data_IF_483494249751
#
_entry.id   IF_483494249751
#
_cell.length_a   1.000
_cell.length_b   1.000
_cell.length_c   1.000
_cell.angle_alpha   90.00
_cell.angle_beta   90.00
_cell.angle_gamma   90.00
#
_symmetry.space_group_name_H-M   'P 1'
#
loop_
_entity.id
_entity.type
_entity.pdbx_description
1 polymer ?
#
# COMPACT_ATOMS: atom_id res chain seq x y z
N UNK A 1 -16.17 20.56 -13.04
CA UNK A 1 -15.39 20.43 -11.60
C UNK A 1 -14.77 21.06 -11.76
N UNK A 2 -13.43 21.88 -10.79
CA UNK A 2 -12.51 22.73 -11.48
C UNK A 2 -11.33 22.00 -11.46
N UNK A 3 -11.29 20.71 -10.68
CA UNK A 3 -10.06 19.51 -10.65
C UNK A 3 -10.22 18.84 -11.84
N UNK A 4 -11.66 18.59 -12.44
CA UNK A 4 -11.49 17.60 -13.96
C UNK A 4 -11.18 18.92 -14.98
N UNK A 5 -11.48 19.86 -14.88
CA UNK A 5 -10.70 20.74 -15.62
C UNK A 5 -9.41 20.74 -15.78
N UNK A 6 -8.66 20.86 -14.65
CA UNK A 6 -7.21 20.99 -14.17
C UNK A 6 -6.30 19.61 -14.70
N UNK A 7 -6.79 18.41 -14.80
CA UNK A 7 -6.47 17.18 -15.14
C UNK A 7 -6.90 16.79 -16.60
N UNK A 8 -7.51 17.63 -17.06
CA UNK A 8 -7.80 17.73 -18.73
C UNK A 8 -7.03 18.98 -19.45
N UNK A 9 -6.87 19.89 -18.66
CA UNK A 9 -5.84 21.05 -19.59
C UNK A 9 -4.33 20.32 -19.20
N UNK A 10 -4.18 19.92 -18.32
CA UNK A 10 -2.62 19.39 -18.30
C UNK A 10 -2.53 18.22 -19.61
N UNK A 11 -3.67 17.36 -19.51
CA UNK A 11 -3.47 16.10 -19.99
C UNK A 11 -3.51 16.75 -22.17
N UNK A 12 -3.60 18.15 -22.06
CA UNK A 12 -3.77 18.86 -23.26
C UNK A 12 -3.02 19.78 -23.52
N UNK A 13 -1.83 19.99 -22.74
CA UNK A 13 -0.90 20.56 -22.61
C UNK A 13 0.49 19.41 -22.61
N UNK A 14 0.25 18.43 -22.38
CA UNK A 14 1.46 17.37 -22.43
C UNK A 14 1.13 16.34 -24.01
N UNK A 15 0.21 16.03 -24.25
CA UNK A 15 -0.18 15.13 -25.45
C UNK A 15 -1.12 15.65 -26.21
N UNK A 16 -1.50 16.74 -26.35
CA UNK A 16 -2.46 17.41 -27.48
C UNK A 16 -3.59 17.02 -27.64
N UNK A 17 -4.34 15.84 -27.11
CA UNK A 17 -5.51 14.31 -27.40
C UNK A 17 -6.62 14.71 -26.46
N UNK A 18 -7.47 14.94 -27.12
CA UNK A 18 -8.92 14.83 -26.26
C UNK A 18 -8.98 13.34 -25.49
N UNK A 19 -9.02 13.91 -24.47
CA UNK A 19 -9.16 12.91 -23.05
C UNK A 19 -10.02 11.46 -23.58
N UNK A 20 -9.73 10.31 -23.62
CA UNK A 20 -10.71 9.10 -23.81
C UNK A 20 -11.64 8.99 -22.56
N UNK A 21 -12.85 9.42 -23.09
CA UNK A 21 -14.37 9.00 -22.49
C UNK A 21 -14.16 8.06 -21.55
N UNK A 22 -13.86 6.64 -21.59
CA UNK A 22 -13.31 5.77 -20.66
C UNK A 22 -12.38 5.71 -19.34
N UNK A 23 -11.72 6.91 -19.82
CA UNK A 23 -10.30 6.78 -19.28
C UNK A 23 -10.62 7.42 -17.55
N UNK A 24 -11.58 8.14 -17.29
CA UNK A 24 -11.80 7.90 -15.37
C UNK A 24 -12.65 6.62 -14.96
N UNK A 25 -13.07 5.83 -15.62
CA UNK A 25 -13.34 4.76 -15.36
C UNK A 25 -12.15 3.73 -14.89
N UNK A 26 -11.14 3.91 -16.01
CA UNK A 26 -10.27 3.04 -15.98
C UNK A 26 -9.50 3.02 -14.50
N UNK A 27 -9.39 4.60 -14.92
CA UNK A 27 -8.65 5.25 -13.59
C UNK A 27 -8.96 4.61 -12.20
N UNK A 28 -10.48 5.05 -11.84
CA UNK A 28 -10.83 4.53 -11.08
C UNK A 28 -10.76 3.35 -10.34
N UNK A 29 -10.97 2.24 -10.93
CA UNK A 29 -11.18 0.78 -11.48
C UNK A 29 -9.34 0.47 -10.83
N UNK A 30 -8.30 1.34 -11.43
CA UNK A 30 -7.18 0.73 -11.29
C UNK A 30 -6.51 1.72 -9.39
N UNK A 31 -7.24 2.44 -9.66
CA UNK A 31 -6.93 3.35 -8.24
C UNK A 31 -7.17 2.63 -6.70
N UNK A 32 -8.74 2.06 -7.28
CA UNK A 32 -8.87 0.99 -5.80
C UNK A 32 -8.52 -0.04 -6.17
N UNK A 33 -7.89 -0.64 -6.95
CA UNK A 33 -6.77 -2.00 -7.03
C UNK A 33 -6.09 -1.83 -6.35
N UNK A 34 -4.63 -0.75 -7.35
CA UNK A 34 -3.39 -0.63 -6.19
C UNK A 34 -3.53 -0.32 -4.86
N UNK A 35 -4.46 0.76 -5.02
CA UNK A 35 -4.77 1.73 -3.22
C UNK A 35 -4.56 0.16 -2.30
N UNK A 36 -5.84 -0.57 -2.50
CA UNK A 36 -5.95 -1.20 -1.63
C UNK A 36 -4.98 -2.38 -1.21
N UNK A 37 -4.44 -2.74 -2.05
CA UNK A 37 -3.01 -3.32 -2.11
C UNK A 37 -2.02 -2.67 -1.02
N UNK A 38 -1.87 -1.04 -1.00
CA UNK A 38 -0.94 -0.43 -0.08
C UNK A 38 -2.02 -0.26 1.46
N UNK A 39 -3.03 -0.13 1.44
CA UNK A 39 -3.43 0.20 2.14
C UNK A 39 -4.24 -1.37 3.57
N UNK A 40 -3.73 -2.49 2.61
CA UNK A 40 -4.15 -3.38 3.34
C UNK A 40 -2.34 -3.96 3.84
N UNK A 41 -1.45 -3.59 3.05
CA UNK A 41 -0.08 -4.02 4.15
C UNK A 41 0.54 -2.78 4.83
N UNK A 42 -0.06 -1.56 4.83
CA UNK A 42 0.29 -0.59 6.10
C UNK A 42 -0.62 -1.03 7.38
N UNK A 43 -2.27 -1.14 7.17
CA UNK A 43 -2.38 -1.74 8.04
C UNK A 43 -1.99 -3.25 8.89
N UNK A 44 -1.73 -4.31 8.25
CA UNK A 44 -1.64 -5.23 8.50
C UNK A 44 0.17 -4.84 9.17
N UNK A 45 1.14 -4.24 9.01
CA UNK A 45 1.92 -4.28 9.55
C UNK A 45 1.70 -3.34 11.06
N UNK A 46 0.80 -2.13 11.16
CA UNK A 46 0.47 -1.27 12.57
C UNK A 46 -0.17 -2.64 13.27
N UNK A 47 -0.83 -3.54 12.76
CA UNK A 47 -2.10 -4.73 13.63
C UNK A 47 -0.44 -5.69 14.49
N UNK A 48 0.81 -5.79 13.38
CA UNK A 48 1.82 -6.88 14.22
C UNK A 48 2.22 -6.26 15.23
N UNK A 49 2.80 -4.53 15.02
CA UNK A 49 3.05 -4.23 16.77
C UNK A 49 2.37 -4.55 17.22
N UNK A 50 1.07 -4.05 17.31
CA UNK A 50 -0.32 -3.85 18.63
C UNK A 50 -0.52 -5.26 19.01
N UNK A 51 -0.32 -6.28 18.12
CA UNK A 51 -0.40 -7.56 18.77
C UNK A 51 0.79 -8.11 19.13
N UNK A 52 1.94 -7.70 19.14
CA UNK A 52 3.51 -8.03 19.78
C UNK A 52 3.63 -7.63 21.34
N UNK A 53 2.15 -6.23 21.50
CA UNK A 53 1.87 -5.98 23.25
C UNK A 53 1.98 -4.36 22.79
N UNK A 54 2.41 -3.78 22.03
CA UNK A 54 2.78 -2.30 22.19
C UNK A 54 1.68 -1.57 22.74
N UNK A 55 1.85 -0.23 23.48
CA UNK A 55 0.88 0.55 23.49
C UNK A 55 0.05 0.95 22.23
N UNK A 56 -1.07 1.57 21.87
CA UNK A 56 -1.89 2.42 20.74
C UNK A 56 -0.79 2.81 19.86
N UNK A 57 -0.18 4.04 20.67
CA UNK A 57 0.22 5.41 20.58
C UNK A 57 1.45 4.97 19.69
N UNK A 58 2.69 3.80 20.53
CA UNK A 58 4.31 3.47 20.32
C UNK A 58 3.89 2.57 19.19
N UNK A 59 2.94 1.72 18.60
CA UNK A 59 2.73 0.76 18.11
C UNK A 59 2.61 1.46 16.73
N UNK A 60 2.26 3.00 16.23
CA UNK A 60 2.09 3.38 15.09
C UNK A 60 2.99 4.14 14.98
N UNK A 61 3.83 4.55 16.36
CA UNK A 61 5.40 5.58 16.04
C UNK A 61 5.94 4.39 15.39
N UNK A 62 6.19 3.31 15.98
CA UNK A 62 7.44 1.93 15.60
C UNK A 62 6.84 1.92 14.34
N UNK A 63 5.38 1.16 13.82
CA UNK A 63 5.52 0.88 12.27
C UNK A 63 5.64 1.78 11.18
N UNK A 64 5.18 2.86 11.87
CA UNK A 64 5.53 4.42 10.65
C UNK A 64 7.09 4.63 10.66
N UNK A 65 8.22 4.33 11.55
CA UNK A 65 9.89 4.43 11.65
C UNK A 65 9.99 3.03 10.85
N UNK A 66 9.53 1.99 11.09
CA UNK A 66 10.53 0.80 10.31
C UNK A 66 9.68 0.53 9.16
N UNK A 67 8.62 0.29 8.83
CA UNK A 67 7.65 0.45 7.54
C UNK A 67 7.53 1.47 6.87
N UNK A 68 8.00 2.86 7.21
CA UNK A 68 8.05 4.22 5.98
C UNK A 68 9.34 3.92 4.82
N UNK A 69 10.27 3.45 4.86
CA UNK A 69 11.20 3.67 3.70
C UNK A 69 11.00 2.31 3.05
N UNK A 70 10.10 0.83 3.50
CA UNK A 70 10.02 -0.11 3.01
C UNK A 70 8.69 0.07 2.15
N UNK A 71 8.07 0.93 2.48
CA UNK A 71 6.55 1.63 1.74
C UNK A 71 6.96 2.38 0.47
N UNK A 72 7.92 3.63 0.58
CA UNK A 72 8.41 4.42 0.06
C UNK A 72 8.56 4.35 -0.96
N UNK A 73 9.77 3.11 -1.11
CA UNK A 73 10.22 2.19 -1.97
C UNK A 73 9.38 1.90 -3.32
N UNK A 74 8.39 0.71 -2.76
CA UNK A 74 7.60 0.28 -3.43
C UNK A 74 6.49 0.97 -3.86
N UNK A 75 6.27 2.60 -3.62
CA UNK A 75 5.32 3.29 -4.00
C UNK A 75 6.45 4.15 -5.66
N UNK A 76 7.92 4.25 -5.30
CA UNK A 76 8.68 5.23 -5.79
C UNK A 76 8.61 3.97 -7.34
N UNK A 77 8.53 2.57 -7.21
CA UNK A 77 9.04 1.51 -7.76
C UNK A 77 7.75 1.53 -8.96
N UNK A 78 6.72 1.71 -8.30
CA UNK A 78 5.21 1.33 -8.97
C UNK A 78 5.03 2.82 -9.74
N UNK A 79 5.42 3.86 -9.28
CA UNK A 79 5.51 5.08 -10.10
C UNK A 79 6.16 5.24 -10.91
N UNK A 80 7.46 4.99 -10.92
CA UNK A 80 8.34 4.36 -11.98
C UNK A 80 7.74 3.57 -12.83
N UNK A 81 7.17 2.62 -13.14
CA UNK A 81 6.80 1.73 -13.56
C UNK A 81 5.68 2.00 -14.62
N UNK A 82 4.67 3.04 -13.68
CA UNK A 82 4.13 3.81 -14.70
C UNK A 82 3.51 4.93 -15.02
N UNK A 83 4.96 5.40 -14.72
CA UNK A 83 5.78 6.79 -15.57
C UNK A 83 6.37 5.83 -17.21
N UNK A 84 6.94 4.77 -16.81
CA UNK A 84 7.41 4.45 -18.46
C UNK A 84 5.78 4.34 -19.41
N UNK A 85 4.70 4.17 -19.09
CA UNK A 85 3.58 4.31 -20.24
C UNK A 85 3.80 5.47 -20.80
N UNK A 86 3.52 6.14 -19.99
CA UNK A 86 4.42 7.78 -20.81
C UNK A 86 5.14 7.66 -21.72
N UNK A 87 6.25 7.19 -22.12
CA UNK A 87 7.16 7.09 -23.28
C UNK A 87 6.20 6.09 -24.79
N UNK A 88 5.11 5.58 -23.78
CA UNK A 88 4.18 4.85 -25.33
C UNK A 88 3.74 5.86 -26.22
N UNK A 89 3.43 5.78 -27.99
CA UNK A 89 3.02 6.47 -29.05
C UNK A 89 1.79 6.05 -28.39
N UNK A 90 0.61 4.93 -27.74
CA UNK A 90 -0.14 5.36 -28.11
C UNK A 90 -1.07 6.48 -26.66
N UNK A 91 -2.27 7.16 -27.30
CA UNK A 91 -2.08 8.82 -26.38
C UNK A 91 -2.83 7.95 -24.91
N UNK A 92 -3.83 6.54 -25.53
CA UNK A 92 -4.70 5.97 -24.11
C UNK A 92 -3.47 5.84 -22.62
N UNK A 93 -2.18 5.32 -23.65
CA UNK A 93 -1.42 4.45 -22.21
C UNK A 93 -0.37 5.66 -21.81
N UNK A 94 -0.55 6.57 -22.26
CA UNK A 94 0.69 8.25 -22.16
C UNK A 94 -0.44 8.72 -20.81
N UNK A 95 -1.81 8.92 -21.25
CA UNK A 95 -2.52 9.48 -20.50
C UNK A 95 -3.01 8.88 -19.14
N UNK A 96 -3.29 7.35 -19.58
CA UNK A 96 -3.39 6.00 -18.05
C UNK A 96 -1.78 6.66 -17.16
N UNK A 97 -0.87 6.21 -17.78
CA UNK A 97 0.35 6.13 -17.26
C UNK A 97 0.95 7.64 -16.06
N UNK A 98 0.51 8.49 -16.85
CA UNK A 98 -0.01 10.07 -15.81
C UNK A 98 -0.78 9.90 -15.00
N UNK A 99 -1.81 9.45 -15.39
CA UNK A 99 -2.95 9.65 -14.28
C UNK A 99 -2.31 8.84 -13.00
N UNK A 100 -2.21 7.69 -12.99
CA UNK A 100 -1.70 6.67 -12.08
C UNK A 100 -0.04 7.03 -11.67
N UNK A 101 1.21 7.60 -12.50
CA UNK A 101 1.80 8.28 -11.85
C UNK A 101 1.75 9.37 -10.47
N UNK A 102 1.21 10.90 -11.03
CA UNK A 102 0.90 11.74 -10.02
C UNK A 102 -0.18 10.71 -8.87
N UNK A 103 -1.47 10.13 -8.96
CA UNK A 103 -1.92 9.22 -8.12
C UNK A 103 -1.07 9.05 -7.37
N UNK A 104 -0.34 7.85 -7.37
CA UNK A 104 0.76 7.22 -6.86
C UNK A 104 1.96 8.06 -5.90
N UNK A 105 2.33 9.40 -6.50
CA UNK A 105 3.19 10.43 -5.74
C UNK A 105 2.23 10.62 -4.66
N UNK A 106 0.85 11.08 -5.12
CA UNK A 106 0.16 11.97 -4.18
C UNK A 106 0.00 11.47 -2.71
N UNK A 107 -0.49 10.00 -2.99
CA UNK A 107 -0.88 8.74 -2.15
C UNK A 107 0.38 8.50 -1.06
N UNK A 108 1.67 8.11 -2.39
CA UNK A 108 2.99 7.65 -0.99
C UNK A 108 3.20 8.98 -0.48
N UNK A 109 3.38 10.07 -0.56
CA UNK A 109 3.83 11.41 0.14
C UNK A 109 2.66 12.26 1.17
N UNK A 110 1.49 12.56 0.51
CA UNK A 110 0.62 13.32 1.42
C UNK A 110 0.17 11.98 2.04
N UNK A 111 -1.07 11.26 1.67
CA UNK A 111 -1.87 10.31 2.27
C UNK A 111 -1.46 9.60 3.55
N UNK A 112 -0.37 8.45 2.90
CA UNK A 112 0.77 7.61 3.64
C UNK A 112 1.22 8.17 5.29
N UNK A 113 2.01 9.28 4.42
CA UNK A 113 3.07 9.87 5.45
C UNK A 113 1.98 11.33 6.68
N UNK A 114 1.21 11.27 6.12
CA UNK A 114 0.51 12.32 6.85
C UNK A 114 -1.05 12.06 6.93
N UNK A 115 -1.77 11.63 6.37
CA UNK A 115 -3.76 11.51 6.56
C UNK A 115 -3.33 9.97 7.51
N UNK A 116 -2.69 8.87 7.19
CA UNK A 116 -2.89 7.57 7.81
C UNK A 116 -2.55 7.93 9.17
N UNK A 117 -1.43 8.31 9.67
CA UNK A 117 -1.16 8.08 11.00
C UNK A 117 -2.11 9.44 11.52
N UNK A 118 -2.74 9.72 10.77
CA UNK A 118 -3.03 10.79 11.99
C UNK A 118 -4.35 10.73 12.15
N UNK A 119 -5.18 9.82 11.36
CA UNK A 119 -6.73 9.30 11.90
C UNK A 119 -6.59 7.99 12.43
N UNK A 120 -5.49 7.04 12.62
CA UNK A 120 -5.10 6.09 13.17
C UNK A 120 -4.87 6.39 14.52
N UNK A 121 -4.39 7.91 15.08
CA UNK A 121 -4.29 8.35 16.18
C UNK A 121 -5.13 9.17 16.99
N UNK A 122 -6.53 8.93 15.78
CA UNK A 122 -7.62 9.72 16.42
C UNK A 122 -8.83 8.38 16.11
N UNK A 123 -8.53 7.36 15.95
CA UNK A 123 -9.50 6.34 16.03
C UNK A 123 -9.30 5.62 17.57
N UNK A 124 -7.57 5.87 17.52
CA UNK A 124 -7.61 4.32 19.01
C UNK A 124 -8.25 3.48 19.41
N UNK A 125 -9.22 3.51 20.38
CA UNK A 125 -9.89 2.13 20.40
C UNK A 125 -10.81 1.46 18.97
N UNK A 126 -11.16 2.13 18.36
CA UNK A 126 -12.70 1.88 17.88
C UNK A 126 -11.87 1.08 16.14
N UNK A 127 -9.92 1.60 16.12
CA UNK A 127 -9.14 1.10 15.48
C UNK A 127 -9.18 -0.82 15.31
N UNK A 128 -9.17 -1.11 16.56
CA UNK A 128 -8.89 -2.59 16.84
C UNK A 128 -10.27 -3.08 17.01
N UNK A 129 -11.29 -2.83 16.54
CA UNK A 129 -12.61 -3.16 16.76
C UNK A 129 -13.16 -4.22 15.77
N UNK A 130 -12.58 -5.52 16.09
CA UNK A 130 -12.76 -6.61 14.90
C UNK A 130 -14.13 -7.26 15.15
N UNK A 131 -14.38 -7.44 14.43
CA UNK A 131 -16.49 -8.39 14.38
C UNK A 131 -15.83 -9.76 14.77
N UNK A 132 -16.52 -10.13 15.35
CA UNK A 132 -16.49 -11.50 16.33
C UNK A 132 -16.08 -12.74 15.14
N UNK A 133 -16.33 -12.57 13.65
CA UNK A 133 -16.20 -13.08 12.29
C UNK A 133 -14.43 -13.53 12.21
N UNK A 134 -13.65 -12.43 12.40
CA UNK A 134 -12.22 -12.62 12.34
C UNK A 134 -11.46 -12.84 13.31
N UNK A 135 -11.70 -13.11 14.45
CA UNK A 135 -11.02 -13.70 15.49
C UNK A 135 -10.24 -14.92 15.87
N UNK A 136 -10.50 -15.69 14.51
CA UNK A 136 -9.41 -17.18 14.45
C UNK A 136 -8.53 -17.15 13.46
N UNK A 137 -7.70 -16.15 13.39
CA UNK A 137 -6.22 -16.82 12.81
C UNK A 137 -5.59 -17.22 13.68
N UNK A 138 -5.50 -18.73 13.79
CA UNK A 138 -4.67 -18.91 14.79
C UNK A 138 -3.16 -18.63 15.13
N UNK A 139 -2.68 -17.87 16.17
CA UNK A 139 -1.51 -17.65 16.83
C UNK A 139 -0.62 -19.06 16.08
N UNK A 140 0.16 -18.12 14.71
CA UNK A 140 1.48 -19.06 14.36
C UNK A 140 2.25 -19.77 15.20
N UNK A 141 2.58 -20.78 15.50
CA UNK A 141 2.64 -21.65 16.53
C UNK A 141 4.16 -21.51 16.76
N UNK A 142 5.30 -21.49 17.83
CA UNK A 142 6.57 -21.66 17.12
C UNK A 142 7.11 -22.30 17.43
N UNK A 143 6.39 -23.97 17.91
CA UNK A 143 6.71 -25.21 17.70
C UNK A 143 7.21 -25.59 16.24
N UNK A 144 7.09 -25.37 15.16
CA UNK A 144 7.61 -25.26 13.75
C UNK A 144 9.48 -24.88 13.50
N UNK A 145 9.26 -24.53 14.21
CA UNK A 145 10.88 -23.62 14.64
C UNK A 145 12.04 -24.79 14.93
N UNK A 146 11.58 -25.75 15.06
CA UNK A 146 12.51 -27.01 15.71
C UNK A 146 13.04 -27.88 14.51
N UNK A 147 13.74 -27.79 13.42
CA UNK A 147 14.38 -28.60 12.40
C UNK A 147 15.90 -29.05 13.42
N UNK A 148 16.08 -30.21 14.14
CA UNK A 148 17.15 -30.81 13.86
C UNK A 148 17.21 -31.98 15.34
N UNK A 149 16.53 -31.90 16.73
CA UNK A 149 16.57 -32.99 17.53
C UNK A 149 15.91 -34.53 16.65
N UNK A 150 15.87 -34.95 16.12
CA UNK A 150 15.87 -36.27 15.16
C UNK A 150 17.11 -36.89 14.38
N UNK A 151 17.74 -35.94 13.53
CA UNK A 151 18.67 -35.99 13.28
C UNK A 151 20.23 -36.68 13.74
N UNK A 152 20.31 -35.87 14.79
CA UNK A 152 21.70 -36.59 15.52
C UNK A 152 21.02 -37.45 16.79
N UNK A 153 20.26 -38.67 16.62
CA UNK A 153 20.11 -39.74 17.11
C UNK A 153 20.00 -40.85 16.25
N UNK A 154 20.38 -40.62 14.74
CA UNK A 154 20.63 -41.70 14.09
C UNK A 154 22.03 -42.19 13.95
N UNK A 155 23.27 -40.79 13.70
CA UNK A 155 24.13 -40.68 13.58
C UNK A 155 25.27 -41.31 14.93
N UNK A 156 24.10 -41.73 15.90
CA UNK A 156 25.09 -42.22 17.11
C UNK A 156 24.63 -43.74 17.44
N UNK A 157 24.12 -44.14 16.16
CA UNK A 157 24.02 -45.67 16.48
C UNK A 157 24.98 -46.71 15.23
N UNK A 158 25.32 -45.93 14.25
CA UNK A 158 26.49 -46.90 13.44
C UNK A 158 27.91 -47.01 13.52
#
# INVERSE_FOLDING_TARGET
SWAIAAVVYISELFFGSPIIWMLPIMLLVIMIGLGLDYDIFLVTRIREYFTEGSSDDAAIENAVEHTGPIITTSGLVTAGAFATMMLSRIPLLQQLGMGIFIVVMLDAGLVRIYLVPSIMRYMKRLNWWAPRIFRRVPAQNPLLTQPQATFDREAKED
#
